data_IF_583153556922
#
_entry.id   IF_583153556922
#
_cell.length_a   1.000
_cell.length_b   1.000
_cell.length_c   1.000
_cell.angle_alpha   90.00
_cell.angle_beta   90.00
_cell.angle_gamma   90.00
#
_symmetry.space_group_name_H-M   'P 1'
#
loop_
_entity.id
_entity.type
_entity.pdbx_description
1 polymer ?
#
# COMPACT_ATOMS: atom_id res chain seq x y z
N UNK A 1 -11.62 -25.58 -17.01
CA UNK A 1 -11.92 -24.82 -17.70
C UNK A 1 -11.43 -24.95 -19.38
N UNK A 2 -12.36 -25.55 -20.28
CA UNK A 2 -11.86 -25.54 -21.20
C UNK A 2 -12.09 -24.43 -22.00
N UNK A 3 -11.98 -23.58 -22.16
CA UNK A 3 -12.75 -22.04 -22.76
C UNK A 3 -11.18 -21.72 -22.89
N UNK A 4 -11.02 -21.37 -24.39
CA UNK A 4 -10.00 -20.64 -24.58
C UNK A 4 -10.55 -19.48 -24.26
N UNK A 5 -8.55 -18.80 -23.91
CA UNK A 5 -8.56 -17.40 -23.23
C UNK A 5 -8.29 -16.42 -24.38
N UNK A 6 -9.27 -15.11 -24.78
CA UNK A 6 -9.48 -14.35 -25.20
C UNK A 6 -8.43 -12.62 -25.13
N UNK A 7 -8.18 -12.32 -25.83
CA UNK A 7 -7.15 -11.01 -25.70
C UNK A 7 -8.09 -10.45 -24.67
N UNK A 8 -9.41 -9.65 -24.98
CA UNK A 8 -9.74 -8.86 -23.74
C UNK A 8 -10.32 -9.65 -22.38
N UNK A 9 -9.78 -11.43 -22.23
CA UNK A 9 -9.74 -11.46 -20.50
C UNK A 9 -8.65 -11.17 -19.93
N UNK A 10 -7.41 -10.32 -20.65
CA UNK A 10 -6.48 -9.38 -19.98
C UNK A 10 -6.64 -8.29 -19.58
N UNK A 11 -7.58 -7.89 -20.04
CA UNK A 11 -8.41 -6.40 -19.78
C UNK A 11 -9.24 -6.94 -18.26
N UNK A 12 -9.87 -7.85 -18.64
CA UNK A 12 -11.50 -8.15 -17.83
C UNK A 12 -10.75 -8.69 -16.53
N UNK A 13 -9.93 -9.35 -16.38
CA UNK A 13 -9.34 -10.16 -15.48
C UNK A 13 -8.53 -8.88 -14.16
N UNK A 14 -8.14 -8.04 -15.36
CA UNK A 14 -7.22 -7.06 -14.59
C UNK A 14 -7.87 -5.66 -13.98
N UNK A 15 -9.11 -5.00 -14.65
CA UNK A 15 -9.53 -3.66 -14.27
C UNK A 15 -9.88 -3.49 -13.13
N UNK A 16 -10.43 -4.53 -12.39
CA UNK A 16 -10.51 -3.47 -11.07
C UNK A 16 -9.13 -3.71 -10.39
N UNK A 17 -7.80 -3.75 -10.67
CA UNK A 17 -6.94 -3.25 -10.29
C UNK A 17 -5.89 -1.81 -10.21
N UNK A 18 -7.33 -1.45 -11.56
CA UNK A 18 -7.06 -0.22 -11.75
C UNK A 18 -7.51 0.80 -10.93
N UNK A 19 -8.92 -0.08 -10.24
CA UNK A 19 -9.93 0.56 -9.56
C UNK A 19 -9.65 0.86 -8.00
N UNK A 20 -9.00 -0.35 -7.72
CA UNK A 20 -7.84 -0.36 -6.08
C UNK A 20 -7.12 0.70 -6.30
N UNK A 21 -5.98 0.98 -7.38
CA UNK A 21 -5.18 2.00 -7.21
C UNK A 21 -5.51 2.97 -7.53
N UNK A 22 -6.77 3.40 -7.98
CA UNK A 22 -6.82 4.85 -8.71
C UNK A 22 -7.18 5.35 -6.78
N UNK A 23 -8.01 4.64 -6.59
CA UNK A 23 -8.71 4.67 -5.04
C UNK A 23 -7.77 4.99 -3.63
N UNK A 24 -6.92 4.06 -3.63
CA UNK A 24 -5.04 4.03 -3.26
C UNK A 24 -4.64 5.58 -3.48
N UNK A 25 -4.28 5.82 -4.83
CA UNK A 25 -3.54 6.78 -4.89
C UNK A 25 -4.12 8.93 -4.72
N UNK A 26 -5.74 8.30 -4.60
CA UNK A 26 -6.54 9.60 -4.91
C UNK A 26 -6.35 9.70 -2.96
N UNK A 27 -7.01 8.61 -2.64
CA UNK A 27 -7.32 8.85 -1.03
C UNK A 27 -6.51 9.19 -0.05
N UNK A 28 -5.09 8.09 -0.06
CA UNK A 28 -3.52 8.40 0.57
C UNK A 28 -3.09 9.84 0.73
N UNK A 29 -2.49 9.64 -0.82
CA UNK A 29 -1.98 10.99 -0.95
C UNK A 29 -2.49 12.49 -1.13
N UNK A 30 -4.24 12.95 -1.22
CA UNK A 30 -4.64 13.90 -1.78
C UNK A 30 -5.56 14.21 -1.09
N UNK A 31 -6.48 13.32 -0.54
CA UNK A 31 -7.90 13.89 -0.09
C UNK A 31 -7.56 13.51 1.63
N UNK A 32 -7.58 12.81 2.07
CA UNK A 32 -7.21 12.49 3.32
C UNK A 32 -6.24 13.37 4.22
N UNK A 33 -5.45 13.56 3.96
CA UNK A 33 -4.17 14.69 4.06
C UNK A 33 -4.68 15.92 4.01
N UNK A 34 -5.26 16.23 3.07
CA UNK A 34 -6.35 17.44 3.39
C UNK A 34 -7.41 17.52 4.20
N UNK A 35 -8.21 16.84 4.06
CA UNK A 35 -9.40 17.26 5.56
C UNK A 35 -8.49 16.55 6.60
N UNK A 36 -7.54 15.64 6.91
CA UNK A 36 -6.74 15.36 8.61
C UNK A 36 -6.29 17.22 8.88
N UNK A 37 -6.26 17.80 8.07
CA UNK A 37 -5.87 19.05 8.27
C UNK A 37 -6.32 20.74 8.10
N UNK A 38 -7.71 20.38 7.53
CA UNK A 38 -8.41 20.98 7.80
C UNK A 38 -9.04 20.46 9.10
N UNK A 39 -9.15 19.90 9.67
CA UNK A 39 -10.04 19.22 10.41
C UNK A 39 -9.28 19.76 11.72
N UNK A 40 -7.65 19.61 11.83
CA UNK A 40 -6.65 19.42 13.30
C UNK A 40 -6.14 20.79 13.46
N UNK A 41 -6.04 21.43 12.13
CA UNK A 41 -4.90 21.93 12.11
C UNK A 41 -3.32 21.57 11.65
N UNK A 42 -2.19 23.09 11.72
CA UNK A 42 -0.79 22.74 10.71
C UNK A 42 -0.22 22.13 11.87
N UNK A 43 -0.13 22.67 13.45
CA UNK A 43 0.43 21.53 14.19
C UNK A 43 0.38 19.82 14.73
N UNK A 44 -0.60 19.92 13.82
CA UNK A 44 -1.19 18.33 15.22
C UNK A 44 -1.48 17.16 13.55
N UNK A 45 -1.37 17.87 12.48
CA UNK A 45 -1.69 17.00 11.12
C UNK A 45 -0.85 16.32 11.24
N UNK A 46 -0.01 15.92 11.07
CA UNK A 46 1.20 15.19 11.05
C UNK A 46 0.65 13.43 11.86
N UNK A 47 0.91 14.31 13.24
CA UNK A 47 0.56 12.91 14.28
C UNK A 47 -1.23 12.27 13.96
N UNK A 48 -2.16 12.70 13.50
CA UNK A 48 -3.67 12.33 13.62
C UNK A 48 -3.23 11.91 12.21
N UNK A 49 -2.79 11.79 11.29
CA UNK A 49 -3.07 11.59 9.84
C UNK A 49 -1.72 10.32 10.02
N UNK A 50 -0.89 10.21 10.69
CA UNK A 50 -0.17 8.99 10.56
C UNK A 50 -0.78 7.71 12.12
N UNK A 51 -1.46 8.25 12.82
CA UNK A 51 -2.53 8.04 13.88
C UNK A 51 -3.54 6.45 12.75
N UNK A 52 -3.77 7.66 11.96
CA UNK A 52 -5.14 6.96 10.63
C UNK A 52 -4.30 6.07 10.07
N UNK A 53 -3.20 6.60 9.27
CA UNK A 53 -2.86 5.43 8.70
C UNK A 53 -2.53 3.94 9.29
N UNK A 54 -1.73 4.06 10.53
CA UNK A 54 -1.71 2.93 11.02
C UNK A 54 -2.96 2.41 11.05
N UNK A 55 -3.69 2.66 11.73
CA UNK A 55 -4.87 1.77 11.99
C UNK A 55 -5.91 1.47 10.91
N UNK A 56 -6.10 2.18 9.75
CA UNK A 56 -6.15 1.70 8.05
C UNK A 56 -5.19 0.63 7.98
N UNK A 57 -3.78 0.34 7.99
CA UNK A 57 -3.14 -0.32 7.57
C UNK A 57 -3.17 -1.71 7.97
N UNK A 58 -3.66 -1.58 9.36
CA UNK A 58 -3.46 -2.87 10.94
C UNK A 58 -5.51 -3.45 9.91
N UNK A 59 -6.27 -2.78 9.92
CA UNK A 59 -7.59 -3.20 9.42
C UNK A 59 -7.48 -4.26 8.24
N UNK A 60 -7.01 -3.05 7.05
CA UNK A 60 -6.67 -3.51 5.74
C UNK A 60 -5.84 -5.22 5.93
N UNK A 61 -4.84 -5.59 6.25
CA UNK A 61 -4.13 -6.62 6.75
C UNK A 61 -4.78 -7.75 7.27
N UNK A 62 -5.76 -7.61 8.08
CA UNK A 62 -6.97 -8.32 9.00
C UNK A 62 -7.81 -8.68 7.85
N UNK A 63 -8.74 -7.86 7.03
CA UNK A 63 -9.80 -7.84 6.36
C UNK A 63 -9.53 -8.74 4.78
N UNK A 64 -8.02 -7.89 4.43
CA UNK A 64 -8.08 -8.93 2.86
C UNK A 64 -7.75 -10.46 3.26
N UNK A 65 -6.85 -10.91 3.96
CA UNK A 65 -6.83 -11.91 4.76
C UNK A 65 -8.38 -12.86 4.57
N UNK A 66 -8.83 -12.08 5.65
CA UNK A 66 -10.28 -13.29 5.90
C UNK A 66 -11.53 -12.90 4.58
N UNK A 67 -11.16 -12.14 3.85
CA UNK A 67 -11.95 -11.74 2.68
C UNK A 67 -11.75 -12.67 1.39
N UNK A 68 -10.00 -13.25 1.18
CA UNK A 68 -9.98 -14.05 0.86
C UNK A 68 -10.16 -15.61 1.00
N UNK A 69 -9.88 -15.79 2.28
CA UNK A 69 -10.55 -17.10 2.78
C UNK A 69 -12.27 -17.07 2.59
N UNK A 70 -12.83 -15.85 2.94
CA UNK A 70 -14.29 -16.35 2.87
C UNK A 70 -14.53 -16.27 1.43
N UNK A 71 -14.11 -15.79 0.28
CA UNK A 71 -14.38 -15.67 -0.95
C UNK A 71 -13.83 -17.00 -1.54
N UNK A 72 -12.66 -17.18 -1.02
CA UNK A 72 -12.48 -18.96 -1.72
C UNK A 72 -13.53 -20.23 -1.14
N UNK A 73 -14.50 -19.80 -0.34
CA UNK A 73 -15.32 -20.68 -0.17
C UNK A 73 -16.63 -20.68 -0.36
N UNK A 74 -17.04 -19.38 -1.42
CA UNK A 74 -18.09 -19.04 -1.73
C UNK A 74 -18.66 -19.94 -2.77
N UNK A 75 -20.24 -20.07 -2.09
CA UNK A 75 -20.60 -21.35 -3.17
C UNK A 75 -22.03 -20.58 -3.85
N UNK A 76 -21.73 -18.73 -3.79
CA UNK A 76 -22.38 -17.99 -4.59
C UNK A 76 -22.52 -18.76 -6.01
N UNK A 77 -24.41 -18.25 -7.01
CA UNK A 77 -24.34 -18.34 -7.91
C UNK A 77 -24.03 -17.88 -8.88
N UNK A 78 -23.67 -16.05 -8.97
CA UNK A 78 -22.49 -14.95 -9.01
C UNK A 78 -21.23 -16.31 -9.48
N UNK A 79 -20.73 -17.02 -9.31
CA UNK A 79 -18.98 -17.07 -8.71
C UNK A 79 -19.12 -16.76 -7.48
N UNK A 80 -17.59 -17.25 -7.05
CA UNK A 80 -17.01 -16.81 -5.75
C UNK A 80 -16.41 -15.32 -5.52
N UNK A 81 -15.94 -14.99 -6.42
CA UNK A 81 -15.15 -13.47 -6.45
C UNK A 81 -15.77 -12.52 -6.62
N UNK A 82 -16.95 -12.47 -7.84
CA UNK A 82 -17.73 -11.53 -8.34
C UNK A 82 -18.29 -10.79 -6.89
N UNK A 83 -19.20 -11.54 -6.21
CA UNK A 83 -19.94 -10.69 -4.68
C UNK A 83 -19.44 -10.02 -4.23
N UNK A 84 -17.90 -10.74 -3.71
CA UNK A 84 -17.23 -9.67 -3.02
C UNK A 84 -16.52 -8.57 -3.69
N UNK A 85 -16.63 -8.61 -4.89
CA UNK A 85 -15.59 -7.71 -5.44
C UNK A 85 -16.75 -6.20 -5.70
N UNK A 86 -18.29 -6.81 -5.88
CA UNK A 86 -19.30 -6.10 -6.24
C UNK A 86 -19.85 -5.06 -4.47
N UNK A 87 -19.78 -5.77 -3.22
CA UNK A 87 -20.36 -5.85 -2.31
C UNK A 87 -19.10 -4.76 -1.81
N UNK A 88 -17.80 -4.73 -1.77
CA UNK A 88 -17.04 -3.75 -1.57
C UNK A 88 -16.62 -2.44 -1.96
N UNK A 89 -17.01 -2.60 -3.55
CA UNK A 89 -17.47 -1.54 -4.40
C UNK A 89 -18.53 -0.71 -3.95
N UNK A 90 -19.49 -1.03 -3.94
CA UNK A 90 -20.84 -0.83 -3.24
C UNK A 90 -20.48 -0.03 -1.82
N UNK A 91 -19.57 -0.66 -0.99
CA UNK A 91 -19.54 -0.18 0.26
C UNK A 91 -18.26 0.91 -0.23
N UNK A 92 -17.45 1.24 -1.02
CA UNK A 92 -16.65 1.91 -0.95
C UNK A 92 -16.72 3.17 -1.51
N UNK A 93 -18.19 2.73 -2.33
CA UNK A 93 -19.21 4.38 -2.81
C UNK A 93 -19.67 4.87 -1.88
N UNK A 94 -20.12 4.19 -0.78
CA UNK A 94 -20.71 4.75 0.09
C UNK A 94 -19.56 5.52 0.95
N UNK A 95 -18.69 5.19 1.60
CA UNK A 95 -17.79 5.62 2.23
C UNK A 95 -17.05 6.50 1.40
N UNK A 96 -16.89 6.92 0.00
CA UNK A 96 -16.12 7.87 -0.73
C UNK A 96 -17.18 8.86 -0.31
N UNK A 97 -18.10 8.87 -0.32
CA UNK A 97 -19.70 9.71 -0.77
C UNK A 97 -19.77 10.34 1.26
N UNK A 98 -19.82 9.86 1.70
CA UNK A 98 -19.72 10.02 3.26
C UNK A 98 -18.73 10.83 3.43
N UNK A 99 -17.18 10.22 3.04
CA UNK A 99 -16.08 11.27 3.04
C UNK A 99 -15.89 12.56 2.72
N UNK A 100 -16.77 12.72 1.74
CA UNK A 100 -17.14 14.05 0.96
C UNK A 100 -18.20 14.82 1.65
N UNK A 101 -19.06 14.18 2.86
CA UNK A 101 -19.84 14.89 2.83
C UNK A 101 -19.44 15.39 4.34
N UNK A 102 -17.96 14.81 5.14
CA UNK A 102 -16.74 15.35 6.07
C UNK A 102 -16.42 16.43 5.84
N UNK A 103 -16.69 16.79 4.56
CA UNK A 103 -15.46 18.80 4.07
C UNK A 103 -16.28 19.25 4.31
N UNK A 104 -17.75 19.39 4.74
CA UNK A 104 -18.36 20.56 5.76
C UNK A 104 -18.57 20.41 7.02
N UNK A 105 -17.79 19.35 7.51
CA UNK A 105 -17.47 19.57 9.15
C UNK A 105 -16.56 20.25 9.71
N UNK A 106 -16.22 20.54 10.65
CA UNK A 106 -15.22 21.22 11.41
C UNK A 106 -14.56 20.78 12.37
N UNK A 107 -13.54 20.77 13.13
CA UNK A 107 -12.92 20.16 14.30
C UNK A 107 -13.18 18.94 14.47
N UNK A 108 -12.32 18.16 15.89
CA UNK A 108 -12.11 17.09 16.22
C UNK A 108 -13.79 16.02 15.85
N UNK A 109 -14.32 16.71 15.75
CA UNK A 109 -15.72 15.36 15.77
C UNK A 109 -15.73 15.50 14.04
N UNK A 110 -15.39 16.26 13.09
CA UNK A 110 -15.18 16.08 11.40
C UNK A 110 -13.94 15.05 11.09
N UNK A 111 -13.03 15.42 12.26
CA UNK A 111 -11.70 13.83 12.71
C UNK A 111 -11.76 12.81 12.64
N UNK A 112 -12.75 12.49 13.82
CA UNK A 112 -13.26 11.66 14.17
C UNK A 112 -14.08 10.68 13.06
N UNK A 113 -15.26 11.86 12.47
CA UNK A 113 -15.85 11.47 11.38
C UNK A 113 -15.46 10.53 10.60
N UNK A 114 -14.54 11.55 9.83
CA UNK A 114 -13.24 10.63 8.71
C UNK A 114 -12.62 9.68 8.99
N UNK A 115 -11.94 9.70 10.40
CA UNK A 115 -11.23 8.81 11.21
C UNK A 115 -12.26 7.31 10.94
N UNK A 116 -13.16 7.61 11.01
CA UNK A 116 -14.42 5.99 11.02
C UNK A 116 -14.60 5.88 9.87
N UNK A 117 -15.14 6.70 9.26
CA UNK A 117 -15.27 6.53 7.56
C UNK A 117 -14.21 5.43 6.42
N UNK A 118 -12.60 6.12 7.16
CA UNK A 118 -11.68 5.62 6.42
C UNK A 118 -11.40 4.22 6.84
N UNK A 119 -11.67 3.70 8.04
CA UNK A 119 -11.51 2.97 8.77
C UNK A 119 -12.31 1.80 7.95
N UNK A 120 -13.74 2.04 7.74
CA UNK A 120 -14.70 1.38 6.87
C UNK A 120 -14.81 1.59 5.59
N UNK A 121 -14.07 1.90 5.05
CA UNK A 121 -13.51 2.40 3.45
C UNK A 121 -12.43 1.10 3.42
N UNK A 122 -11.43 0.88 4.30
CA UNK A 122 -10.73 0.28 4.33
C UNK A 122 -10.93 -1.75 4.54
N UNK A 123 -11.91 -1.73 5.34
CA UNK A 123 -12.99 -2.88 5.51
C UNK A 123 -13.43 -3.01 3.78
N UNK A 124 -14.19 -2.35 3.23
CA UNK A 124 -14.78 -2.53 2.01
C UNK A 124 -13.75 -2.58 1.09
N UNK A 125 -12.79 -1.87 0.92
CA UNK A 125 -11.84 -2.17 -0.11
C UNK A 125 -11.17 -3.20 -0.14
N UNK A 126 -11.05 -3.76 1.03
CA UNK A 126 -10.42 -5.00 1.44
C UNK A 126 -10.97 -6.20 1.01
N UNK A 127 -11.90 -6.50 1.60
CA UNK A 127 -13.29 -7.26 1.21
C UNK A 127 -13.22 -7.11 -0.71
N UNK A 128 -13.01 -6.55 -1.48
CA UNK A 128 -12.94 -6.11 -2.93
C UNK A 128 -11.25 -6.89 -3.23
N UNK A 129 -10.74 -6.56 -2.66
CA UNK A 129 -9.12 -6.77 -2.99
C UNK A 129 -8.66 -7.80 -2.62
N UNK A 130 -9.12 -8.75 -1.46
CA UNK A 130 -8.54 -9.91 -1.03
C UNK A 130 -9.23 -11.20 -2.34
N UNK A 131 -10.65 -10.97 -2.91
CA UNK A 131 -11.51 -11.58 -4.03
C UNK A 131 -10.63 -11.27 -5.10
N UNK A 132 -10.14 -10.01 -5.15
CA UNK A 132 -9.76 -9.69 -6.55
C UNK A 132 -8.07 -10.18 -6.69
N UNK A 133 -7.28 -10.81 -5.70
CA UNK A 133 -6.55 -11.55 -5.40
C UNK A 133 -6.19 -12.44 -6.08
N UNK A 134 -7.35 -13.73 -5.61
CA UNK A 134 -7.56 -14.81 -6.62
C UNK A 134 -7.70 -15.22 -7.63
N UNK A 135 -8.01 -13.79 -8.50
CA UNK A 135 -8.70 -14.41 -10.51
C UNK A 135 -7.52 -14.79 -10.93
N UNK A 136 -6.67 -14.49 -10.73
CA UNK A 136 -5.38 -14.83 -11.55
C UNK A 136 -5.07 -16.55 -11.40
N UNK A 137 -4.72 -16.83 -10.26
CA UNK A 137 -4.42 -17.99 -9.77
C UNK A 137 -5.61 -19.17 -9.96
N UNK A 138 -6.77 -18.66 -10.09
CA UNK A 138 -8.17 -19.06 -10.44
C UNK A 138 -8.37 -19.66 -11.88
N UNK A 139 -8.14 -18.55 -12.45
CA UNK A 139 -8.87 -18.66 -13.97
C UNK A 139 -7.92 -18.70 -14.88
N UNK A 140 -6.09 -18.20 -15.02
CA UNK A 140 -5.36 -18.27 -15.73
C UNK A 140 -4.53 -20.07 -15.91
N UNK A 141 -4.51 -20.36 -16.59
CA UNK A 141 -3.07 -21.15 -17.01
C UNK A 141 -1.99 -20.76 -16.63
N UNK A 142 -1.31 -21.85 -15.83
CA UNK A 142 0.25 -21.52 -15.26
C UNK A 142 1.15 -20.86 -16.55
N UNK A 143 0.76 -21.27 -17.85
CA UNK A 143 1.64 -20.55 -19.26
C UNK A 143 1.63 -19.38 -19.11
N UNK A 144 0.26 -18.82 -19.07
CA UNK A 144 -0.01 -16.92 -19.33
C UNK A 144 -0.37 -16.54 -18.13
N UNK A 145 0.10 -17.24 -17.26
CA UNK A 145 0.35 -15.99 -15.81
C UNK A 145 0.86 -14.74 -16.37
N UNK A 146 2.46 -15.08 -16.58
CA UNK A 146 3.23 -14.07 -16.95
C UNK A 146 2.68 -13.37 -17.45
N UNK A 147 2.05 -13.16 -18.99
CA UNK A 147 1.36 -12.35 -19.78
C UNK A 147 0.04 -11.25 -19.09
N UNK A 148 -0.86 -11.96 -17.90
CA UNK A 148 -1.73 -11.51 -17.15
C UNK A 148 -1.21 -10.69 -15.97
N UNK A 149 -0.13 -10.94 -15.63
CA UNK A 149 0.89 -10.47 -14.39
C UNK A 149 1.28 -8.95 -15.01
N UNK A 150 1.55 -9.49 -16.01
CA UNK A 150 2.16 -8.18 -17.12
C UNK A 150 1.37 -6.64 -17.14
N UNK A 151 -0.32 -7.32 -17.36
CA UNK A 151 -0.95 -6.66 -18.02
C UNK A 151 -1.61 -5.96 -16.76
N UNK A 152 -2.13 -6.48 -15.31
CA UNK A 152 -1.98 -6.49 -14.01
C UNK A 152 -0.99 -5.21 -13.43
N UNK A 153 0.38 -5.29 -13.55
CA UNK A 153 1.20 -4.17 -13.31
C UNK A 153 0.91 -2.95 -13.74
N UNK A 154 0.50 -2.92 -15.21
CA UNK A 154 -0.02 -1.71 -15.96
C UNK A 154 -0.88 -0.86 -15.23
N UNK A 155 -2.35 -2.01 -15.55
CA UNK A 155 -3.86 -1.62 -14.36
C UNK A 155 -3.26 -1.13 -13.26
N UNK A 156 -2.55 -1.48 -12.79
CA UNK A 156 -2.30 -1.39 -10.82
C UNK A 156 -0.87 -0.15 -10.82
N UNK A 157 -0.29 0.44 -11.21
CA UNK A 157 0.42 1.11 -11.26
C UNK A 157 0.93 2.33 -11.91
N UNK A 158 1.45 2.08 -13.73
CA UNK A 158 1.28 3.25 -14.49
C UNK A 158 -0.02 4.40 -14.65
N UNK A 159 -0.83 3.48 -14.78
CA UNK A 159 -2.07 3.82 -15.67
C UNK A 159 -3.07 4.96 -14.57
N UNK A 160 -3.15 4.08 -13.11
CA UNK A 160 -3.84 4.90 -12.08
C UNK A 160 -3.20 5.97 -11.68
N UNK A 161 -1.49 5.92 -11.82
CA UNK A 161 -1.20 7.36 -11.59
C UNK A 161 -1.25 8.43 -12.55
N UNK A 162 -1.02 8.16 -13.62
CA UNK A 162 -1.29 8.96 -14.79
C UNK A 162 -3.18 9.72 -14.57
N UNK A 163 -3.85 8.59 -14.51
CA UNK A 163 -5.26 9.12 -14.67
C UNK A 163 -5.36 10.09 -13.44
N UNK A 164 -5.35 9.53 -11.77
CA UNK A 164 -5.21 10.41 -11.01
C UNK A 164 -4.37 11.64 -11.01
N UNK A 165 -3.39 11.75 -11.85
CA UNK A 165 -2.51 13.16 -11.60
C UNK A 165 -3.21 13.91 -12.49
N UNK A 166 -3.57 13.76 -13.53
CA UNK A 166 -4.24 14.50 -15.07
C UNK A 166 -5.56 15.00 -14.57
N UNK A 167 -6.50 14.39 -13.39
CA UNK A 167 -7.87 14.37 -13.39
C UNK A 167 -8.12 14.75 -12.54
N UNK A 168 -7.88 13.91 -11.53
CA UNK A 168 -8.62 14.30 -10.39
C UNK A 168 -7.96 15.12 -9.71
N UNK A 169 -6.44 14.73 -9.28
CA UNK A 169 -5.60 15.99 -8.27
C UNK A 169 -5.85 17.06 -9.09
N UNK A 170 -6.27 17.55 -10.90
CA UNK A 170 -6.20 18.81 -10.74
C UNK A 170 -7.42 19.69 -10.21
N UNK A 171 -8.71 18.53 -10.63
CA UNK A 171 -9.96 19.30 -9.22
C UNK A 171 -9.64 19.40 -7.90
N UNK A 172 -9.14 18.43 -7.25
CA UNK A 172 -8.57 18.60 -5.66
C UNK A 172 -7.87 19.93 -5.88
N UNK A 173 -7.22 20.31 -6.57
CA UNK A 173 -6.05 21.53 -6.33
C UNK A 173 -6.71 23.08 -6.49
N UNK A 174 -7.86 22.46 -7.63
CA UNK A 174 -8.65 23.84 -7.57
C UNK A 174 -9.61 23.91 -6.34
N UNK A 175 -9.68 23.01 -5.55
CA UNK A 175 -10.32 23.14 -4.35
C UNK A 175 -12.05 22.45 -4.66
N UNK A 176 -12.08 21.52 -6.30
CA UNK A 176 -13.59 21.06 -6.67
C UNK A 176 -13.35 19.34 -6.22
N UNK A 177 -12.92 19.37 -4.41
CA UNK A 177 -13.60 18.19 -3.89
C UNK A 177 -14.35 16.81 -4.55
N UNK A 178 -15.94 17.39 -4.58
CA UNK A 178 -16.84 16.58 -5.08
C UNK A 178 -16.74 16.12 -6.52
N UNK A 179 -16.22 16.72 -7.22
CA UNK A 179 -16.09 16.58 -9.02
C UNK A 179 -14.69 15.52 -8.53
N UNK A 180 -13.64 15.75 -7.93
CA UNK A 180 -12.75 14.59 -7.72
C UNK A 180 -13.47 13.26 -7.17
N UNK A 181 -14.08 12.95 -6.14
CA UNK A 181 -15.09 11.86 -5.41
C UNK A 181 -15.78 11.34 -6.37
N UNK A 182 -16.47 11.92 -7.77
CA UNK A 182 -17.41 11.61 -8.16
C UNK A 182 -16.53 11.05 -9.91
N UNK A 183 -15.25 11.72 -9.99
CA UNK A 183 -14.61 11.03 -10.95
C UNK A 183 -13.76 9.49 -10.86
N UNK A 184 -13.55 9.43 -9.11
CA UNK A 184 -13.31 8.50 -8.80
C UNK A 184 -14.37 7.22 -8.88
N UNK A 185 -15.44 7.32 -7.41
CA UNK A 185 -16.67 6.59 -8.33
C UNK A 185 -16.87 5.99 -9.25
N UNK A 186 -16.68 6.93 -10.46
CA UNK A 186 -17.10 6.50 -11.24
C UNK A 186 -16.22 5.34 -12.16
N UNK A 187 -14.84 5.76 -12.11
CA UNK A 187 -14.02 4.87 -12.42
C UNK A 187 -14.13 3.81 -11.51
N UNK A 188 -14.69 3.51 -10.26
CA UNK A 188 -14.82 2.06 -9.83
C UNK A 188 -15.83 1.63 -9.91
N UNK A 189 -16.90 2.32 -10.56
CA UNK A 189 -18.17 1.82 -11.17
C UNK A 189 -18.25 0.77 -12.19
N UNK A 190 -17.32 1.71 -13.19
CA UNK A 190 -16.82 1.15 -14.59
C UNK A 190 -15.73 -0.12 -14.25
N UNK A 191 -14.90 -0.16 -13.87
CA UNK A 191 -14.24 -1.01 -13.08
C UNK A 191 -14.53 -2.82 -13.00
N UNK A 192 -15.99 -1.86 -11.65
CA UNK A 192 -16.44 -3.33 -11.17
C UNK A 192 -17.58 -3.57 -12.33
N UNK A 193 -18.37 -2.63 -12.80
CA UNK A 193 -18.81 -3.71 -14.14
C UNK A 193 -18.60 -4.57 -15.06
N UNK A 194 -16.70 -4.28 -15.42
CA UNK A 194 -16.00 -5.03 -16.18
C UNK A 194 -16.03 -6.13 -15.49
N UNK A 195 -15.53 -6.18 -14.27
CA UNK A 195 -15.37 -7.30 -13.35
C UNK A 195 -16.50 -8.29 -13.08
N UNK A 196 -17.75 -7.78 -13.41
CA UNK A 196 -18.83 -8.44 -13.44
C UNK A 196 -18.94 -9.75 -14.79
N UNK A 197 -18.08 -9.29 -15.77
CA UNK A 197 -17.56 -10.29 -17.05
C UNK A 197 -16.86 -11.19 -17.05
N UNK A 198 -16.30 -11.53 -15.91
CA UNK A 198 -15.13 -12.31 -15.37
C UNK A 198 -16.25 -13.86 -15.38
N UNK A 199 -15.29 -14.83 -16.16
CA UNK A 199 -16.26 -15.43 -16.42
C UNK A 199 -15.84 -17.12 -15.19
N UNK A 200 -16.63 -16.97 -14.02
CA UNK A 200 -16.30 -17.61 -13.12
C UNK A 200 -17.90 -18.35 -13.10
N UNK A 201 -17.51 -19.98 -12.18
CA UNK A 201 -18.54 -20.74 -12.46
C UNK A 201 -18.61 -21.08 -10.84
N UNK A 202 -19.98 -21.37 -10.22
CA UNK A 202 -20.42 -21.80 -9.19
C UNK A 202 -19.57 -22.98 -8.72
N UNK A 203 -18.72 -22.47 -7.49
CA UNK A 203 -18.31 -23.44 -6.41
C UNK A 203 -19.76 -24.74 -6.05
N UNK A 204 -19.13 -25.75 -6.83
CA UNK A 204 -20.34 -26.76 -6.04
C UNK A 204 -19.79 -28.30 -5.28
N UNK A 205 -18.27 -27.57 -4.39
CA UNK A 205 -17.79 -28.43 -3.64
C UNK A 205 -17.83 -27.88 -2.38
N UNK A 206 -18.71 -29.18 -1.57
CA UNK A 206 -19.03 -27.84 0.16
C UNK A 206 -17.21 -27.96 0.47
N UNK A 207 -17.23 -26.73 0.95
CA UNK A 207 -15.82 -26.10 1.63
C UNK A 207 -15.46 -26.97 3.01
N UNK A 208 -14.54 -27.42 3.21
CA UNK A 208 -14.20 -27.39 3.85
C UNK A 208 -13.71 -26.79 5.67
N UNK A 209 -14.73 -27.14 6.95
CA UNK A 209 -14.75 -26.23 7.93
C UNK A 209 -13.57 -24.89 7.67
N UNK A 210 -13.89 -23.57 7.92
CA UNK A 210 -13.19 -22.62 8.24
C UNK A 210 -12.04 -23.36 9.35
N UNK A 211 -10.96 -22.82 8.67
CA UNK A 211 -9.87 -23.50 9.91
C UNK A 211 -9.38 -21.87 10.64
N UNK A 212 -10.55 -21.91 12.12
CA UNK A 212 -10.16 -21.16 12.71
C UNK A 212 -8.78 -20.78 13.30
N UNK A 213 -8.02 -22.14 13.30
CA UNK A 213 -6.67 -21.59 13.99
C UNK A 213 -5.88 -20.72 13.07
N UNK A 214 -6.15 -20.79 11.56
CA UNK A 214 -5.55 -19.59 10.61
C UNK A 214 -5.90 -18.25 10.90
N UNK A 215 -6.90 -17.92 10.92
CA UNK A 215 -7.65 -16.64 10.70
C UNK A 215 -6.74 -16.08 12.23
N UNK A 216 -7.00 -17.24 14.00
CA UNK A 216 -6.51 -16.90 14.92
C UNK A 216 -5.35 -16.47 14.86
N UNK A 217 -4.47 -17.22 14.36
CA UNK A 217 -2.68 -16.89 13.89
C UNK A 217 -2.54 -15.91 12.90
N UNK A 218 -3.18 -15.29 12.04
CA UNK A 218 -3.07 -14.12 11.28
C UNK A 218 -3.43 -12.97 12.45
N UNK A 219 -4.37 -13.16 13.09
CA UNK A 219 -5.15 -11.68 14.34
C UNK A 219 -3.92 -11.84 15.53
N UNK A 220 -3.83 -12.84 15.47
CA UNK A 220 -2.48 -13.06 16.66
C UNK A 220 -0.86 -12.28 15.71
N UNK A 221 -0.61 -12.32 14.69
CA UNK A 221 0.40 -12.00 14.44
C UNK A 221 -0.08 -10.57 14.08
N UNK A 222 -1.24 -10.34 13.57
CA UNK A 222 -1.15 -8.42 13.50
C UNK A 222 -1.12 -7.82 14.75
N UNK A 223 -2.03 -8.14 15.36
CA UNK A 223 -1.90 -7.86 16.73
C UNK A 223 -0.50 -7.42 17.11
N UNK A 224 0.45 -8.64 17.33
CA UNK A 224 1.46 -8.58 18.17
C UNK A 224 2.96 -7.46 17.80
N UNK A 225 2.28 -7.34 15.70
CA UNK A 225 3.05 -6.61 15.05
C UNK A 225 2.50 -5.24 15.69
N UNK A 226 1.21 -4.95 16.01
CA UNK A 226 0.62 -3.55 16.13
C UNK A 226 1.01 -2.99 17.47
N UNK A 227 1.16 -3.98 18.59
CA UNK A 227 1.31 -3.55 19.86
C UNK A 227 3.15 -3.52 19.39
N UNK A 228 4.04 -4.34 19.36
CA UNK A 228 4.99 -3.48 18.88
C UNK A 228 5.18 -2.29 18.11
N UNK A 229 4.61 -2.12 17.38
CA UNK A 229 4.52 -0.51 16.94
C UNK A 229 3.80 0.50 18.03
N UNK A 230 2.72 0.27 18.65
CA UNK A 230 2.44 1.35 19.88
C UNK A 230 3.15 1.39 20.76
N UNK A 231 3.83 0.35 20.95
CA UNK A 231 4.92 0.16 22.40
C UNK A 231 6.05 1.20 21.67
N UNK A 232 6.36 1.16 20.69
CA UNK A 232 7.68 1.67 19.97
C UNK A 232 6.93 3.36 20.06
N UNK A 233 6.01 3.35 19.60
CA UNK A 233 5.70 4.85 19.41
C UNK A 233 5.42 5.85 20.68
N UNK A 234 4.89 4.88 21.96
CA UNK A 234 4.86 5.25 22.68
C UNK A 234 6.13 5.58 23.52
N UNK A 235 7.02 4.73 22.96
CA UNK A 235 8.43 5.39 23.94
C UNK A 235 9.13 6.49 23.45
N UNK A 236 8.80 6.67 22.11
CA UNK A 236 9.27 7.96 21.50
C UNK A 236 8.27 9.23 22.04
N UNK A 237 7.26 9.02 22.06
CA UNK A 237 6.64 10.45 22.82
C UNK A 237 6.88 10.28 24.36
N UNK A 238 7.22 9.77 24.63
CA UNK A 238 8.16 9.35 26.72
C UNK A 238 9.43 10.80 26.09
N UNK A 239 10.15 10.46 24.97
CA UNK A 239 11.26 11.85 24.64
C UNK A 239 11.02 12.83 24.17
N UNK A 240 9.84 13.06 23.81
CA UNK A 240 9.50 14.29 23.80
C UNK A 240 9.04 15.66 24.08
N UNK A 241 9.16 15.46 25.94
CA UNK A 241 9.42 16.77 26.25
C UNK A 241 10.88 16.66 26.87
N UNK A 242 12.03 15.79 26.48
CA UNK A 242 13.22 16.29 26.27
C UNK A 242 13.99 16.64 25.10
N UNK A 243 12.80 16.41 24.41
CA UNK A 243 13.43 17.11 22.63
C UNK A 243 13.08 18.80 22.99
N UNK A 244 11.55 18.99 23.15
CA UNK A 244 10.76 20.07 22.82
C UNK A 244 12.22 21.42 23.71
N UNK A 245 12.70 20.57 24.89
CA UNK A 245 13.98 21.94 25.32
C UNK A 245 15.17 22.17 24.47
N UNK A 246 15.72 21.16 22.96
CA UNK A 246 16.64 21.17 22.31
C UNK A 246 16.87 22.37 21.55
N UNK A 247 18.07 22.71 20.93
CA UNK A 247 18.15 23.86 20.08
C UNK A 247 17.50 23.15 18.37
N UNK A 248 17.11 23.67 17.41
CA UNK A 248 16.10 23.07 16.26
C UNK A 248 17.79 22.31 15.49
N UNK A 249 19.02 22.39 15.73
CA UNK A 249 19.81 21.62 14.78
C UNK A 249 20.45 20.53 15.87
N UNK A 250 20.55 20.65 16.87
CA UNK A 250 20.37 19.14 17.84
C UNK A 250 18.88 18.29 17.90
N UNK A 251 17.61 19.08 17.67
CA UNK A 251 16.73 18.69 17.96
C UNK A 251 16.40 17.58 16.74
N UNK A 252 16.85 18.14 15.34
CA UNK A 252 16.52 17.61 13.93
C UNK A 252 17.49 16.51 14.11
N UNK A 253 18.47 16.13 14.72
CA UNK A 253 19.61 15.06 14.76
C UNK A 253 18.80 14.08 15.71
N UNK A 254 18.94 14.32 16.98
CA UNK A 254 18.47 13.61 17.76
C UNK A 254 17.01 12.71 17.37
N UNK A 255 16.09 13.59 16.68
CA UNK A 255 14.51 12.97 16.23
C UNK A 255 15.09 12.06 15.53
N UNK A 256 15.70 12.79 14.58
CA UNK A 256 16.20 11.13 13.22
C UNK A 256 16.88 10.21 13.90
N UNK A 257 17.83 9.93 14.35
CA UNK A 257 18.45 8.79 15.61
C UNK A 257 17.34 8.70 16.12
N UNK A 258 16.60 9.34 17.06
CA UNK A 258 15.59 7.98 17.34
C UNK A 258 14.62 7.41 16.65
N UNK A 259 13.81 8.22 15.90
CA UNK A 259 13.34 7.62 14.74
C UNK A 259 14.08 6.63 14.07
N UNK A 260 15.44 6.48 13.32
CA UNK A 260 15.77 5.48 13.21
C UNK A 260 15.87 4.47 13.77
N UNK A 261 16.27 4.75 15.48
CA UNK A 261 16.10 3.15 16.55
C UNK A 261 15.07 2.68 16.26
N UNK A 262 13.67 3.52 16.76
CA UNK A 262 12.51 2.71 16.92
C UNK A 262 12.25 1.86 15.56
N UNK A 263 12.43 2.89 14.32
CA UNK A 263 12.23 2.10 13.26
C UNK A 263 13.12 0.77 12.95
N UNK A 264 14.04 0.49 13.32
CA UNK A 264 14.76 -0.93 12.97
C UNK A 264 14.12 -1.84 14.45
N UNK A 265 13.59 -0.93 15.69
CA UNK A 265 13.15 -1.99 16.68
C UNK A 265 11.75 -2.81 16.34
N UNK A 266 11.35 -1.68 15.32
CA UNK A 266 10.06 -2.42 14.72
C UNK A 266 10.52 -3.34 13.81
N UNK A 267 11.12 -2.93 12.63
CA UNK A 267 11.59 -3.88 11.73
C UNK A 267 11.87 -5.07 12.25
N UNK A 268 12.62 -5.33 13.15
CA UNK A 268 13.12 -6.41 14.41
C UNK A 268 12.11 -7.28 14.33
N UNK A 269 11.89 -6.68 15.74
CA UNK A 269 11.22 -7.11 16.51
C UNK A 269 9.56 -7.51 15.58
N UNK A 270 8.70 -6.62 14.71
CA UNK A 270 8.02 -6.94 14.75
C UNK A 270 8.39 -8.34 13.35
N UNK A 271 8.89 -8.11 12.40
CA UNK A 271 9.59 -9.64 11.44
C UNK A 271 9.94 -10.75 12.66
N UNK A 272 10.35 -10.71 13.79
CA UNK A 272 10.24 -11.84 14.46
C UNK A 272 9.09 -12.25 15.53
N UNK A 273 8.58 -11.88 15.97
CA UNK A 273 7.30 -11.94 16.12
C UNK A 273 6.08 -12.71 14.97
N UNK A 274 6.29 -12.03 14.04
CA UNK A 274 5.57 -12.40 12.50
C UNK A 274 5.92 -13.84 12.69
N UNK A 275 6.99 -14.09 12.56
CA UNK A 275 8.00 -15.34 11.72
C UNK A 275 7.59 -16.53 13.59
N UNK A 276 7.83 -15.96 14.47
CA UNK A 276 7.25 -16.95 15.86
C UNK A 276 6.16 -17.24 15.92
N UNK A 277 4.99 -16.40 15.28
CA UNK A 277 3.52 -16.75 15.40
C UNK A 277 3.64 -17.27 14.21
N UNK A 278 3.24 -17.28 12.94
CA UNK A 278 2.73 -16.92 11.78
C UNK A 278 3.60 -18.43 11.01
N UNK A 279 4.93 -18.70 11.40
CA UNK A 279 5.53 -19.70 10.18
C UNK A 279 5.59 -20.99 11.54
N UNK A 280 4.99 -22.37 11.56
CA UNK A 280 4.92 -23.42 12.00
C UNK A 280 6.10 -23.97 12.15
N UNK A 281 7.40 -24.32 11.11
CA UNK A 281 8.22 -24.99 10.08
C UNK A 281 9.29 -24.26 11.17
N UNK A 282 9.44 -25.08 11.79
CA UNK A 282 11.41 -24.60 12.78
C UNK A 282 12.17 -24.41 11.76
N UNK A 283 12.46 -25.33 10.98
CA UNK A 283 13.81 -25.08 9.88
C UNK A 283 13.36 -23.32 9.03
N UNK A 284 12.24 -23.24 8.32
CA UNK A 284 12.04 -21.79 7.90
C UNK A 284 11.95 -20.48 8.73
N UNK A 285 11.73 -20.60 9.98
CA UNK A 285 11.76 -20.24 11.15
C UNK A 285 12.94 -19.46 11.59
N UNK A 286 14.00 -20.76 11.69
CA UNK A 286 15.26 -20.31 11.50
C UNK A 286 16.64 -20.29 10.46
N UNK A 287 15.75 -20.10 8.82
CA UNK A 287 16.23 -19.60 8.04
C UNK A 287 16.83 -18.23 7.78
N UNK A 288 18.05 -18.08 8.04
CA UNK A 288 18.34 -16.59 8.08
C UNK A 288 18.10 -15.77 6.71
N UNK A 289 18.04 -16.51 5.55
CA UNK A 289 17.85 -16.19 4.06
C UNK A 289 16.58 -15.26 4.16
N UNK A 290 15.29 -16.67 4.31
CA UNK A 290 14.31 -15.72 4.71
C UNK A 290 13.79 -14.86 5.64
N UNK A 291 14.39 -14.60 7.04
CA UNK A 291 14.07 -13.81 7.90
C UNK A 291 14.73 -12.34 7.46
N UNK A 292 16.26 -12.72 6.57
CA UNK A 292 16.69 -11.21 5.88
C UNK A 292 15.92 -10.76 5.06
N UNK A 293 15.64 -11.52 4.03
CA UNK A 293 14.50 -11.15 3.06
C UNK A 293 13.29 -10.13 2.92
N UNK A 294 12.73 -10.81 4.10
CA UNK A 294 11.42 -10.32 5.16
C UNK A 294 11.67 -8.97 5.93
N UNK A 295 13.10 -8.92 6.40
CA UNK A 295 13.51 -7.32 6.47
C UNK A 295 13.56 -6.26 5.72
N UNK A 296 14.98 -6.87 4.75
CA UNK A 296 15.10 -6.23 3.83
C UNK A 296 13.82 -5.45 3.29
N UNK A 297 12.35 -6.33 2.71
CA UNK A 297 11.50 -6.04 1.94
C UNK A 297 10.90 -4.96 3.15
N UNK A 298 10.57 -5.33 3.85
CA UNK A 298 9.68 -4.27 5.41
C UNK A 298 10.71 -2.72 5.13
N UNK A 299 11.81 -2.86 5.58
CA UNK A 299 12.81 -1.63 5.76
C UNK A 299 12.22 -0.89 4.00
N UNK A 300 13.11 -1.14 2.99
CA UNK A 300 12.98 -0.48 1.95
C UNK A 300 11.15 0.23 1.86
N UNK A 301 10.28 -0.87 1.86
CA UNK A 301 8.66 -0.41 1.83
C UNK A 301 8.80 0.66 2.79
N UNK A 302 9.41 0.70 3.73
CA UNK A 302 8.68 1.78 4.93
C UNK A 302 8.96 3.31 4.03
N UNK A 303 10.45 3.55 3.26
CA UNK A 303 10.81 5.07 2.89
C UNK A 303 9.58 5.08 1.55
N UNK A 304 9.96 3.92 0.71
CA UNK A 304 8.64 4.15 -0.45
C UNK A 304 7.47 4.14 0.09
N UNK A 305 6.34 3.36 0.78
CA UNK A 305 5.32 3.81 1.20
C UNK A 305 4.95 4.92 1.25
N UNK A 306 5.55 5.33 2.21
CA UNK A 306 5.48 6.62 3.16
C UNK A 306 5.95 7.97 2.67
N UNK A 307 6.57 7.67 1.73
CA UNK A 307 6.95 8.91 0.39
C UNK A 307 5.34 9.60 -0.02
N UNK A 308 4.97 8.49 -0.50
CA UNK A 308 3.72 8.95 -1.15
C UNK A 308 2.96 9.20 0.12
N UNK A 309 2.71 8.99 0.78
CA UNK A 309 1.59 9.17 2.02
C UNK A 309 1.96 11.05 2.76
N UNK A 310 3.25 10.87 2.58
CA UNK A 310 3.82 12.28 3.60
C UNK A 310 3.71 13.33 2.49
N UNK A 311 3.54 13.26 1.10
CA UNK A 311 4.49 14.18 0.09
C UNK A 311 3.64 15.75 0.15
N UNK A 312 2.50 15.65 0.08
CA UNK A 312 1.90 17.14 0.52
C UNK A 312 2.36 17.69 1.29
N UNK A 313 2.35 17.01 3.01
CA UNK A 313 2.82 18.04 3.97
C UNK A 313 4.69 17.85 3.69
N UNK A 314 5.15 17.20 3.08
CA UNK A 314 6.71 17.47 2.82
C UNK A 314 6.79 18.59 1.97
N UNK A 315 6.10 18.67 0.92
CA UNK A 315 5.72 20.31 0.15
C UNK A 315 5.30 21.37 0.66
N UNK A 316 4.41 21.09 1.54
CA UNK A 316 4.18 22.62 2.74
C UNK A 316 5.37 22.88 3.39
N UNK A 317 5.63 21.98 4.14
CA UNK A 317 6.80 22.12 5.08
C UNK A 317 8.42 22.67 4.41
N UNK A 318 8.17 22.13 3.13
CA UNK A 318 10.02 22.36 2.59
C UNK A 318 9.17 23.87 1.52
N UNK A 319 8.38 24.00 1.01
CA UNK A 319 8.23 24.80 -0.19
C UNK A 319 7.33 26.18 -0.25
N UNK A 320 6.61 25.56 1.29
CA UNK A 320 5.39 26.66 1.42
C UNK A 320 4.49 26.49 1.09
N UNK A 321 4.01 25.94 0.02
CA UNK A 321 2.89 25.94 -0.31
C UNK A 321 1.68 25.86 0.03
N UNK A 322 0.27 26.11 0.24
CA UNK A 322 -0.56 26.08 1.25
C UNK A 322 -1.33 24.92 0.43
N UNK A 323 -2.30 24.56 1.35
CA UNK A 323 -3.32 23.35 1.40
C UNK A 323 -3.76 22.31 -0.29
N UNK A 324 -4.42 23.50 -0.60
CA UNK A 324 -4.86 22.80 -1.79
C UNK A 324 -3.98 22.63 -2.97
N UNK A 325 -3.03 23.72 -3.16
CA UNK A 325 -1.94 24.22 -4.01
C UNK A 325 -1.07 22.87 -4.32
N UNK A 326 -0.49 22.56 -2.88
CA UNK A 326 -0.01 21.22 -2.91
C UNK A 326 -0.17 19.76 -3.67
N UNK A 327 -1.79 19.50 -3.29
CA UNK A 327 -2.06 18.68 -4.53
C UNK A 327 -1.34 18.51 -5.78
N UNK A 328 -1.36 18.93 -6.61
CA UNK A 328 -0.83 19.40 -8.12
C UNK A 328 0.23 18.80 -7.93
N UNK A 329 1.38 19.63 -7.43
CA UNK A 329 2.96 19.56 -7.37
C UNK A 329 3.17 17.90 -7.00
N UNK A 330 2.19 17.28 -5.53
CA UNK A 330 2.45 15.86 -5.00
C UNK A 330 1.86 14.70 -6.12
N UNK A 331 1.20 14.88 -6.68
CA UNK A 331 0.44 14.20 -7.46
C UNK A 331 1.56 14.27 -8.93
N UNK A 332 2.02 15.05 -9.62
CA UNK A 332 3.28 15.34 -10.35
C UNK A 332 4.68 14.45 -10.06
N UNK A 333 4.75 15.14 -8.57
CA UNK A 333 5.89 13.68 -7.52
C UNK A 333 5.54 11.98 -8.07
N UNK A 334 4.32 12.04 -7.64
CA UNK A 334 4.02 10.65 -7.95
C UNK A 334 4.11 10.06 -9.09
N UNK A 335 3.70 10.73 -10.26
CA UNK A 335 3.84 10.40 -11.55
C UNK A 335 4.87 10.30 -11.99
N UNK A 336 5.93 10.94 -11.29
CA UNK A 336 7.64 10.63 -11.93
C UNK A 336 8.18 9.70 -11.51
N UNK A 337 7.63 9.66 -10.51
CA UNK A 337 8.01 8.06 -9.38
C UNK A 337 7.49 7.07 -10.28
N UNK A 338 6.41 6.73 -10.50
CA UNK A 338 5.29 5.80 -11.59
C UNK A 338 5.68 5.41 -12.54
N UNK A 339 6.11 6.79 -13.36
CA UNK A 339 7.18 6.57 -14.86
C UNK A 339 8.20 5.87 -14.22
N UNK A 340 8.98 6.45 -13.73
CA UNK A 340 10.14 6.04 -13.66
C UNK A 340 10.54 4.11 -13.14
N UNK A 341 9.21 3.76 -12.18
CA UNK A 341 8.87 2.50 -11.77
C UNK A 341 8.73 2.00 -13.18
N UNK A 342 8.10 2.14 -13.93
CA UNK A 342 8.05 1.43 -15.00
C UNK A 342 8.88 1.17 -16.22
N UNK A 343 9.29 2.23 -16.34
CA UNK A 343 10.60 2.28 -16.99
C UNK A 343 11.71 1.43 -16.57
N UNK A 344 12.04 1.37 -15.16
CA UNK A 344 13.51 0.65 -14.84
C UNK A 344 12.51 -0.74 -14.42
N UNK A 345 11.29 -1.30 -14.42
CA UNK A 345 10.79 -2.65 -14.03
C UNK A 345 11.06 -3.39 -15.43
N UNK A 346 11.44 -2.88 -16.32
CA UNK A 346 11.30 -3.60 -17.47
C UNK A 346 12.79 -4.38 -17.91
N UNK A 347 13.63 -3.33 -18.14
CA UNK A 347 15.21 -3.86 -17.72
C UNK A 347 15.67 -4.42 -16.30
N UNK A 348 14.94 -4.52 -15.27
CA UNK A 348 15.24 -5.21 -14.04
C UNK A 348 15.38 -6.35 -14.19
N UNK A 349 14.43 -7.20 -15.33
CA UNK A 349 14.45 -8.29 -15.36
C UNK A 349 15.88 -9.11 -15.62
N UNK A 350 15.92 -8.73 -16.75
CA UNK A 350 17.17 -8.75 -17.29
C UNK A 350 19.10 -8.37 -16.51
N UNK A 351 19.08 -7.13 -16.13
CA UNK A 351 19.64 -6.38 -14.96
C UNK A 351 19.81 -7.54 -14.12
N UNK A 352 18.65 -8.08 -13.42
CA UNK A 352 18.80 -9.24 -12.57
C UNK A 352 19.45 -10.34 -12.57
N UNK A 353 19.07 -11.35 -13.73
CA UNK A 353 19.53 -12.13 -14.33
C UNK A 353 21.09 -12.17 -14.65
N UNK A 354 21.69 -10.88 -14.95
CA UNK A 354 23.07 -10.63 -15.69
C UNK A 354 23.96 -10.31 -14.06
N UNK A 355 23.31 -10.07 -13.51
CA UNK A 355 24.58 -9.22 -12.55
C UNK A 355 23.99 -9.57 -10.80
N UNK A 356 22.93 -10.73 -11.02
CA UNK A 356 22.89 -11.18 -10.01
C UNK A 356 21.61 -10.23 -8.73
N UNK A 357 20.56 -11.13 -8.48
CA UNK A 357 19.46 -10.70 -7.31
C UNK A 357 19.60 -9.72 -6.64
N UNK A 358 20.80 -10.13 -5.78
CA UNK A 358 21.45 -10.09 -4.25
C UNK A 358 21.72 -8.05 -4.82
N UNK A 359 22.41 -7.84 -5.37
CA UNK A 359 22.97 -6.93 -6.32
C UNK A 359 22.25 -6.27 -6.64
N UNK A 360 21.63 -6.20 -7.27
CA UNK A 360 20.01 -5.31 -7.89
C UNK A 360 19.72 -4.73 -6.47
N UNK A 361 19.15 -5.64 -5.82
CA UNK A 361 18.14 -5.14 -4.46
C UNK A 361 18.86 -4.23 -3.82
N UNK A 362 20.25 -4.50 -3.62
CA UNK A 362 21.37 -3.47 -2.91
C UNK A 362 21.55 -1.95 -3.72
N UNK A 363 21.53 -2.14 -4.88
CA UNK A 363 21.35 -1.23 -5.79
C UNK A 363 20.27 0.13 -5.77
N UNK A 364 19.39 -0.95 -5.89
CA UNK A 364 18.11 -0.14 -5.72
C UNK A 364 17.80 0.50 -4.20
N UNK A 365 17.98 -0.22 -3.46
CA UNK A 365 18.64 0.65 -2.04
C UNK A 365 19.07 1.65 -2.36
N UNK A 366 20.26 2.04 -2.65
CA UNK A 366 21.05 3.05 -2.92
C UNK A 366 20.43 4.03 -3.43
N UNK A 367 20.07 3.55 -4.88
CA UNK A 367 19.21 4.54 -5.76
C UNK A 367 17.90 5.64 -5.06
N UNK A 368 16.96 4.39 -4.15
CA UNK A 368 15.94 5.17 -3.12
C UNK A 368 16.67 5.84 -2.64
N UNK A 369 17.49 5.83 -1.67
CA UNK A 369 18.29 6.70 -0.32
C UNK A 369 19.33 8.21 -1.20
N UNK A 370 19.49 7.54 -2.33
CA UNK A 370 20.08 8.71 -2.96
C UNK A 370 19.37 10.35 -3.73
N UNK A 371 18.28 9.56 -4.23
CA UNK A 371 16.92 9.84 -4.52
C UNK A 371 16.52 10.79 -3.57
N UNK A 372 16.15 10.61 -2.05
CA UNK A 372 15.53 10.96 -1.26
C UNK A 372 16.42 11.90 -0.29
N UNK A 373 17.50 11.86 -0.27
CA UNK A 373 18.80 12.69 0.33
C UNK A 373 18.60 13.72 -0.70
N UNK A 374 18.60 13.97 -2.14
CA UNK A 374 18.60 14.60 -2.86
C UNK A 374 17.05 15.71 -2.83
N UNK A 375 16.24 15.02 -2.73
CA UNK A 375 14.90 15.81 -2.16
C UNK A 375 14.84 16.41 -1.29
N UNK A 376 15.31 15.90 -0.15
CA UNK A 376 14.98 16.32 1.55
C UNK A 376 16.62 17.77 1.53
N UNK A 377 17.61 17.16 0.76
CA UNK A 377 18.81 18.29 0.72
C UNK A 377 18.28 19.74 0.22
N UNK A 378 17.63 19.98 -1.24
CA UNK A 378 17.50 21.21 -2.42
C UNK A 378 16.08 21.20 -2.16
N UNK A 379 16.05 22.31 -1.30
CA UNK A 379 14.28 22.90 -1.35
C UNK A 379 13.81 23.95 -2.90
N UNK A 380 14.33 22.76 -3.97
CA UNK A 380 13.47 23.10 -5.37
C UNK A 380 12.89 22.62 -6.26
N UNK A 381 11.52 22.80 -6.30
CA UNK A 381 10.39 21.47 -7.04
C UNK A 381 11.21 20.74 -8.26
N UNK A 382 12.16 21.02 -9.01
CA UNK A 382 12.37 20.67 -10.08
C UNK A 382 13.49 19.30 -9.77
N UNK A 383 14.21 19.89 -8.69
CA UNK A 383 14.98 18.67 -7.56
C UNK A 383 14.72 17.46 -7.30
N UNK A 384 13.05 18.08 -6.51
CA UNK A 384 12.25 17.25 -5.89
C UNK A 384 11.99 15.83 -6.79
N UNK A 385 11.78 16.65 -8.58
CA UNK A 385 10.78 15.44 -8.99
C UNK A 385 12.04 14.80 -9.41
N UNK A 386 13.17 15.17 -9.69
CA UNK A 386 14.10 14.51 -10.01
C UNK A 386 14.33 13.49 -9.20
N UNK A 387 15.00 13.57 -7.91
CA UNK A 387 15.26 12.71 -6.61
C UNK A 387 13.88 11.65 -6.85
N UNK A 388 12.92 12.37 -6.62
CA UNK A 388 11.57 11.33 -6.73
C UNK A 388 11.92 10.22 -8.31
N UNK A 389 11.81 10.58 -9.35
CA UNK A 389 12.43 10.04 -10.20
C UNK A 389 13.45 9.08 -10.07
N UNK A 390 14.47 9.40 -9.53
CA UNK A 390 15.60 8.06 -8.72
C UNK A 390 15.00 7.28 -8.00
N UNK A 391 14.30 7.50 -7.02
CA UNK A 391 13.71 6.64 -5.95
C UNK A 391 12.84 5.74 -6.87
N UNK A 392 11.89 6.49 -7.49
CA UNK A 392 11.23 5.17 -8.87
C UNK A 392 11.87 4.56 -9.36
N UNK A 393 13.20 4.76 -10.13
CA UNK A 393 13.77 3.96 -10.88
C UNK A 393 14.37 2.67 -9.68
N UNK A 394 14.78 3.60 -8.41
CA UNK A 394 15.37 2.46 -7.13
C UNK A 394 13.94 1.65 -6.88
N UNK A 395 12.95 1.60 -6.30
CA UNK A 395 11.58 1.22 -6.46
C UNK A 395 11.27 -0.33 -7.48
N UNK A 396 11.84 0.07 -9.11
CA UNK A 396 10.96 -0.71 -10.16
C UNK A 396 12.35 -1.78 -9.77
N UNK A 397 13.18 -1.53 -9.53
CA UNK A 397 14.59 -2.26 -9.41
C UNK A 397 14.50 -3.14 -8.32
N UNK A 398 14.08 -2.20 -6.90
CA UNK A 398 13.52 -3.43 -6.03
C UNK A 398 12.21 -4.42 -6.47
N UNK A 399 10.92 -3.80 -7.02
CA UNK A 399 9.97 -4.88 -6.76
C UNK A 399 10.19 -5.90 -7.60
N UNK A 400 11.22 -5.73 -8.86
CA UNK A 400 11.67 -6.90 -9.94
C UNK A 400 12.70 -8.51 -8.95
N UNK A 401 13.68 -7.10 -8.67
CA UNK A 401 14.42 -8.55 -8.03
C UNK A 401 14.14 -8.89 -6.49
N UNK A 402 13.74 -8.31 -5.66
CA UNK A 402 13.35 -8.65 -4.71
C UNK A 402 12.31 -9.46 -4.59
N UNK A 403 11.34 -9.39 -5.49
CA UNK A 403 10.33 -11.03 -5.78
C UNK A 403 11.22 -11.96 -6.65
N UNK A 404 11.86 -11.90 -7.47
CA UNK A 404 12.62 -13.09 -7.76
C UNK A 404 13.51 -13.49 -7.19
N UNK A 405 14.23 -12.87 -6.03
CA UNK A 405 14.49 -13.31 -5.13
C UNK A 405 13.76 -14.04 -3.85
N UNK A 406 12.86 -13.83 -3.10
CA UNK A 406 12.14 -14.23 -2.47
C UNK A 406 11.40 -15.60 -2.61
N UNK A 407 11.24 -15.83 -4.79
CA UNK A 407 10.91 -17.09 -5.24
C UNK A 407 11.87 -18.03 -5.10
N UNK A 408 13.12 -17.36 -5.30
CA UNK A 408 14.49 -18.89 -5.06
C UNK A 408 14.12 -19.11 -3.32
N UNK A 409 14.13 -18.16 -2.41
CA UNK A 409 14.46 -18.69 -1.12
C UNK A 409 13.22 -19.48 -0.43
N UNK A 410 12.18 -19.40 -0.98
CA UNK A 410 10.95 -19.67 -0.57
C UNK A 410 10.50 -21.07 -0.91
N UNK A 411 10.41 -22.03 -0.38
CA UNK A 411 10.56 -23.94 -0.70
C UNK A 411 9.07 -23.38 -1.18
N UNK A 412 8.71 -24.48 -2.24
CA UNK A 412 8.00 -24.37 -2.94
C UNK A 412 6.43 -24.77 -2.23
N UNK A 413 6.75 -26.02 -1.46
CA UNK A 413 5.35 -26.31 -0.70
C UNK A 413 4.89 -25.23 0.64
N UNK A 414 5.53 -24.07 0.78
CA UNK A 414 4.91 -23.08 1.86
C UNK A 414 4.97 -21.49 1.14
N UNK A 415 5.19 -21.69 -0.37
CA UNK A 415 5.02 -20.46 -0.66
C UNK A 415 3.97 -19.41 -0.69
N UNK A 416 2.45 -20.21 -0.38
CA UNK A 416 1.16 -19.54 -0.12
C UNK A 416 1.44 -18.49 1.27
N UNK A 417 1.76 -19.46 2.28
CA UNK A 417 2.38 -18.78 3.70
C UNK A 417 3.40 -17.81 3.47
N UNK A 418 4.63 -18.03 3.20
CA UNK A 418 5.51 -17.32 2.73
C UNK A 418 5.33 -16.21 2.50
N UNK A 419 4.29 -15.83 1.31
CA UNK A 419 4.31 -14.74 0.30
C UNK A 419 3.30 -13.72 1.26
N UNK A 420 2.18 -14.56 1.64
CA UNK A 420 1.67 -14.28 3.03
C UNK A 420 2.04 -12.92 3.87
N UNK A 421 2.71 -13.56 4.42
CA UNK A 421 4.27 -12.80 5.44
C UNK A 421 4.87 -11.76 4.79
N UNK A 422 5.07 -11.95 3.27
CA UNK A 422 5.45 -10.87 2.41
C UNK A 422 4.65 -9.71 2.60
N UNK A 423 3.76 -9.94 2.28
CA UNK A 423 2.36 -8.80 2.21
C UNK A 423 1.83 -8.24 3.51
N UNK A 424 2.36 -8.79 4.17
CA UNK A 424 2.27 -8.49 5.90
C UNK A 424 3.36 -7.44 6.31
N UNK A 425 4.75 -7.38 5.45
CA UNK A 425 5.65 -6.70 5.13
C UNK A 425 5.46 -5.48 4.85
N UNK A 426 4.28 -5.34 3.55
CA UNK A 426 3.93 -4.58 2.69
C UNK A 426 3.10 -3.51 3.64
N UNK A 427 2.06 -3.85 4.00
CA UNK A 427 1.17 -3.59 4.54
C UNK A 427 1.56 -2.68 5.92
N UNK A 428 2.68 -3.58 7.00
CA UNK A 428 3.69 -3.01 7.73
C UNK A 428 4.66 -2.03 7.80
N UNK A 429 4.70 -2.01 6.54
CA UNK A 429 5.74 -0.91 5.76
C UNK A 429 5.08 0.39 5.91
N UNK A 430 3.41 0.38 5.14
CA UNK A 430 2.90 1.28 5.26
C UNK A 430 2.74 1.95 7.50
N UNK A 431 2.05 1.25 8.44
CA UNK A 431 1.96 1.34 9.48
C UNK A 431 3.15 1.99 9.99
N UNK A 432 4.53 1.46 10.34
CA UNK A 432 5.83 1.61 10.67
C UNK A 432 6.07 3.28 10.20
N UNK A 433 6.50 3.34 8.92
CA UNK A 433 6.59 4.76 8.60
C UNK A 433 5.65 6.12 8.87
N UNK A 434 3.94 5.75 8.84
CA UNK A 434 3.45 6.77 9.85
C UNK A 434 2.97 7.34 10.94
N UNK A 435 3.51 6.18 11.63
CA UNK A 435 3.45 6.46 13.24
C UNK A 435 5.14 6.82 13.76
#
# INVERSE_FOLDING_TARGET
>A
MNRSIRWYDYLTFNAYWLGLSALSNTMTPLVVPLLVQQFIGEELKGTYYGNLRLWTLMVAILVQSLAGLLSDRSTSRWGRRRPFILLGTLGDLVMIALIGFSAGMEGPAGYWFLFTMVILMMVTTNVAHGATQGIIPDLVPAEKRGRFSAVKALLEIPIPLIIVSFTIARMVSKGNLWGALITLMGILVVVALIAMFIPEQQNKSSSSPLAWQDFVRLAAMTSAFTLILLGIGWAVKLAHPLLCKMEAAPLLVTTGVISLIGMALAVFGGVTASLRIGVDSESLRKDPSFRWWVINRLAFLIGANNLAGFTIYFLQGRLGFVQAEAAGPASRLTMFVGVAILLSALPSGFLTDRFGRKRIVALAGFLAAAGTALAVAVPNLTVIYIGGAIIGIGMGLFYTANWALGTEIVPKAQAGLCLGISNLAGAGAGAIGAY
#
